data_IF_970713446473
#
_entry.id   IF_970713446473
#
_cell.length_a   1.000
_cell.length_b   1.000
_cell.length_c   1.000
_cell.angle_alpha   90.00
_cell.angle_beta   90.00
_cell.angle_gamma   90.00
#
_symmetry.space_group_name_H-M   'P 1'
#
loop_
_entity.id
_entity.type
_entity.pdbx_description
1 polymer ?
#
# COMPACT_ATOMS: atom_id res chain seq x y z
N UNK A 1 13.57 -19.81 -10.97
CA UNK A 1 11.80 -19.27 -12.18
C UNK A 1 10.98 -18.13 -11.59
N UNK A 2 10.97 -17.01 -11.02
CA UNK A 2 10.94 -16.61 -10.18
C UNK A 2 10.25 -14.86 -10.86
N UNK A 3 10.47 -14.38 -11.38
CA UNK A 3 10.19 -13.24 -12.29
C UNK A 3 9.38 -13.34 -12.70
N UNK A 4 8.29 -14.14 -13.39
CA UNK A 4 7.36 -14.76 -13.97
C UNK A 4 6.19 -13.83 -12.43
N UNK A 5 6.16 -14.79 -11.71
CA UNK A 5 5.56 -14.77 -10.27
C UNK A 5 5.06 -12.82 -10.33
N UNK A 6 6.20 -12.28 -9.83
CA UNK A 6 6.76 -11.01 -9.73
C UNK A 6 6.03 -10.33 -10.69
N UNK A 7 5.78 -10.55 -12.28
CA UNK A 7 5.42 -9.71 -12.77
C UNK A 7 4.02 -10.26 -13.25
N UNK A 8 3.47 -11.14 -13.04
CA UNK A 8 2.39 -11.10 -12.84
C UNK A 8 1.72 -10.50 -11.84
N UNK A 9 2.06 -10.30 -10.54
CA UNK A 9 1.96 -10.01 -9.41
C UNK A 9 1.78 -8.37 -9.53
N UNK A 10 2.67 -8.10 -10.09
CA UNK A 10 3.09 -6.66 -10.98
C UNK A 10 2.32 -5.77 -11.67
N UNK A 11 1.36 -6.88 -12.63
CA UNK A 11 0.79 -6.01 -13.58
C UNK A 11 -0.37 -6.24 -12.80
N UNK A 12 -1.12 -7.06 -12.20
CA UNK A 12 -2.63 -7.21 -11.09
C UNK A 12 -2.45 -5.71 -10.09
N UNK A 13 -1.01 -5.50 -9.53
CA UNK A 13 -0.86 -4.89 -8.28
C UNK A 13 -0.74 -3.12 -9.14
N UNK A 14 -0.48 -2.62 -10.32
CA UNK A 14 -0.51 -1.91 -10.93
C UNK A 14 -1.98 -1.53 -11.58
N UNK A 15 -2.32 -2.69 -12.26
CA UNK A 15 -3.62 -2.51 -12.76
C UNK A 15 -4.89 -1.98 -11.84
N UNK A 16 -4.82 -2.57 -10.61
CA UNK A 16 -6.15 -2.28 -9.31
C UNK A 16 -5.53 -0.70 -9.12
N UNK A 17 -4.40 -0.35 -8.92
CA UNK A 17 -3.99 1.18 -8.86
C UNK A 17 -4.76 2.30 -9.64
N UNK A 18 -4.24 1.81 -10.50
CA UNK A 18 -4.62 2.24 -12.07
C UNK A 18 -5.99 2.29 -11.88
N UNK A 19 -6.96 1.68 -11.73
CA UNK A 19 -8.69 1.23 -11.52
C UNK A 19 -8.63 2.48 -10.30
N UNK A 20 -8.42 2.39 -9.29
CA UNK A 20 -8.72 3.13 -8.11
C UNK A 20 -8.17 4.87 -8.44
N UNK A 21 -7.04 5.28 -9.44
CA UNK A 21 -7.02 5.87 -9.32
C UNK A 21 -8.12 6.85 -10.36
N UNK A 22 -9.26 6.09 -11.34
CA UNK A 22 -10.29 6.33 -12.19
C UNK A 22 -11.45 6.93 -10.95
N UNK A 23 -11.39 5.72 -10.19
CA UNK A 23 -12.82 5.89 -9.51
C UNK A 23 -12.46 7.17 -8.15
N UNK A 24 -11.36 7.41 -7.54
CA UNK A 24 -11.10 8.42 -6.58
C UNK A 24 -10.77 9.66 -6.76
N UNK A 25 -10.85 10.10 -8.30
CA UNK A 25 -10.05 11.41 -8.92
C UNK A 25 -11.62 11.70 -9.48
N UNK A 26 -11.91 12.78 -8.01
CA UNK A 26 -12.80 13.88 -8.46
C UNK A 26 -12.14 15.31 -8.02
N UNK A 27 -12.24 16.91 -9.34
CA UNK A 27 -11.45 17.30 -9.62
C UNK A 27 -11.24 18.75 -8.82
N UNK A 28 -12.36 18.22 -7.93
CA UNK A 28 -12.27 19.38 -6.64
C UNK A 28 -11.64 19.31 -5.79
N UNK A 29 -10.73 18.20 -4.70
CA UNK A 29 -9.76 17.99 -3.74
C UNK A 29 -8.09 18.33 -4.39
N UNK A 30 -7.69 18.98 -3.52
CA UNK A 30 -6.04 19.16 -3.59
C UNK A 30 -5.21 18.22 -3.31
N UNK A 31 -6.25 17.13 -1.86
CA UNK A 31 -5.63 16.07 -1.34
C UNK A 31 -5.46 15.09 -1.99
N UNK A 32 -4.34 14.33 -2.54
CA UNK A 32 -4.16 12.80 -3.05
C UNK A 32 -4.68 12.08 -2.64
N UNK A 33 -6.30 11.76 -2.28
CA UNK A 33 -7.00 10.43 -1.70
C UNK A 33 -6.70 8.91 -2.62
N UNK A 34 -6.43 9.01 -3.92
CA UNK A 34 -6.18 8.05 -4.74
C UNK A 34 -4.90 7.48 -4.02
N UNK A 35 -3.78 8.14 -4.50
CA UNK A 35 -2.58 7.79 -3.74
C UNK A 35 -2.27 7.35 -2.27
N UNK A 36 -3.14 8.34 -1.54
CA UNK A 36 -3.17 7.91 -0.33
C UNK A 36 -3.73 6.50 0.42
N UNK A 37 -4.90 6.46 -0.19
CA UNK A 37 -5.69 5.42 0.13
C UNK A 37 -5.07 3.96 -0.34
N UNK A 38 -4.32 3.89 -1.65
CA UNK A 38 -3.97 2.62 -2.13
C UNK A 38 -2.76 2.45 -1.37
N UNK A 39 -2.07 3.43 -1.15
CA UNK A 39 -0.72 3.10 -0.30
C UNK A 39 -1.29 2.38 1.44
N UNK A 40 -2.23 3.10 2.42
CA UNK A 40 -2.46 2.87 3.75
C UNK A 40 -3.50 1.32 3.52
N UNK A 41 -4.21 1.17 2.36
CA UNK A 41 -4.84 -0.22 2.33
C UNK A 41 -3.48 -1.87 2.34
N UNK A 42 -2.33 -0.83 1.09
CA UNK A 42 -1.38 -1.94 0.80
C UNK A 42 -0.43 -2.28 1.96
N UNK A 43 -0.26 -1.03 2.83
CA UNK A 43 0.55 -1.52 4.51
C UNK A 43 -0.41 -2.45 5.17
N UNK A 44 -2.03 -1.86 5.00
CA UNK A 44 -2.85 -2.95 6.08
C UNK A 44 -2.93 -4.79 5.75
N UNK A 45 -2.88 -4.65 3.91
CA UNK A 45 -2.58 -5.87 3.83
C UNK A 45 -1.01 -6.53 3.67
N UNK A 46 -0.28 -5.73 3.74
CA UNK A 46 1.24 -6.32 4.24
C UNK A 46 1.25 -6.50 5.72
N UNK A 47 0.48 -5.94 6.58
CA UNK A 47 0.49 -6.48 7.94
C UNK A 47 0.04 -7.86 8.39
N UNK A 48 -1.48 -8.36 7.27
CA UNK A 48 -1.80 -9.39 7.37
C UNK A 48 -1.19 -10.28 6.88
N UNK A 49 -0.37 -9.84 5.42
CA UNK A 49 0.18 -11.04 5.31
C UNK A 49 1.48 -11.32 5.86
N UNK A 50 2.30 -10.65 6.49
CA UNK A 50 3.46 -10.71 7.29
C UNK A 50 2.64 -11.65 8.66
N UNK A 51 1.98 -11.34 8.86
CA UNK A 51 1.33 -12.13 10.33
C UNK A 51 0.84 -13.63 9.98
N UNK A 52 0.46 -13.77 8.93
CA UNK A 52 0.31 -15.77 8.34
C UNK A 52 1.85 -16.12 7.90
N UNK A 53 2.46 -15.16 7.63
CA UNK A 53 4.10 -15.68 7.12
C UNK A 53 4.70 -16.15 8.17
N UNK A 54 4.39 -15.57 9.62
CA UNK A 54 4.58 -16.32 11.15
C UNK A 54 4.41 -17.49 11.58
N UNK A 55 3.04 -17.62 11.04
CA UNK A 55 2.67 -18.63 10.94
C UNK A 55 3.06 -20.40 9.78
N UNK A 56 2.57 -19.90 8.75
CA UNK A 56 3.10 -20.79 8.24
C UNK A 56 4.30 -20.34 7.10
N UNK A 57 5.70 -20.66 7.59
CA UNK A 57 6.50 -20.40 6.51
C UNK A 57 6.57 -20.54 5.44
N UNK A 58 5.93 -21.55 4.73
CA UNK A 58 5.69 -22.19 3.63
C UNK A 58 5.12 -20.64 2.18
N UNK A 59 4.57 -19.76 3.38
CA UNK A 59 4.35 -18.43 2.45
C UNK A 59 5.59 -17.50 2.25
N UNK A 60 6.35 -17.64 2.66
CA UNK A 60 7.85 -16.66 2.22
C UNK A 60 8.79 -17.08 1.28
N UNK A 61 8.51 -17.83 0.24
CA UNK A 61 8.85 -18.85 -0.69
C UNK A 61 8.03 -17.54 -2.05
N UNK A 62 7.24 -18.37 -2.82
CA UNK A 62 6.61 -18.15 -4.05
C UNK A 62 5.47 -17.00 -3.71
N UNK A 63 4.85 -16.91 -2.70
CA UNK A 63 3.77 -16.52 -2.21
C UNK A 63 4.15 -15.45 -1.90
N UNK A 64 5.29 -15.21 -0.93
CA UNK A 64 5.92 -13.57 -0.48
C UNK A 64 5.96 -13.11 -1.91
N UNK A 65 6.62 -13.45 -3.16
CA UNK A 65 7.17 -12.67 -4.27
C UNK A 65 6.27 -12.41 -5.63
N UNK A 66 5.14 -13.33 -5.13
CA UNK A 66 3.76 -12.86 -5.81
C UNK A 66 3.07 -11.72 -5.49
N UNK A 67 3.01 -11.83 -4.76
CA UNK A 67 1.27 -10.86 -3.59
C UNK A 67 2.56 -9.75 -2.87
N UNK A 68 3.55 -9.98 -2.23
CA UNK A 68 4.37 -8.89 -1.37
C UNK A 68 4.99 -8.16 -2.22
N UNK A 69 6.27 -8.93 -2.98
CA UNK A 69 6.79 -8.32 -4.07
C UNK A 69 6.13 -7.63 -5.01
N UNK A 70 5.17 -8.70 -6.06
CA UNK A 70 4.27 -8.57 -7.00
C UNK A 70 3.51 -7.37 -6.76
N UNK A 71 2.29 -7.64 -6.13
CA UNK A 71 0.96 -7.32 -5.69
C UNK A 71 1.26 -5.88 -5.14
N UNK A 72 1.45 -6.26 -4.09
CA UNK A 72 1.64 -5.18 -3.29
C UNK A 72 2.65 -4.29 -3.28
N UNK A 73 3.53 -4.28 -4.29
CA UNK A 73 4.64 -3.76 -4.71
C UNK A 73 4.01 -2.96 -6.25
N UNK A 74 3.34 -3.50 -7.11
CA UNK A 74 2.19 -2.72 -8.00
C UNK A 74 1.57 -1.68 -7.74
N UNK A 75 0.50 -2.54 -6.61
CA UNK A 75 -0.86 -1.63 -5.99
C UNK A 75 -0.29 -0.57 -5.24
N UNK A 76 1.30 -0.38 -4.50
CA UNK A 76 1.09 0.69 -3.72
C UNK A 76 2.50 1.97 -4.34
N UNK A 77 2.38 2.65 -4.01
CA UNK A 77 3.27 3.65 -5.05
C UNK A 77 4.19 5.01 -3.79
N UNK A 78 5.46 4.96 -4.00
CA UNK A 78 5.96 6.28 -3.53
C UNK A 78 6.49 6.88 -3.79
N UNK A 79 7.05 6.49 -5.65
CA UNK A 79 7.12 7.86 -6.56
C UNK A 79 5.91 8.68 -6.77
N UNK A 80 4.69 7.98 -7.08
CA UNK A 80 3.53 9.23 -7.17
C UNK A 80 3.28 10.26 -5.84
N UNK A 81 3.60 9.39 -4.67
CA UNK A 81 3.27 9.96 -3.14
C UNK A 81 4.34 11.42 -3.29
N UNK A 82 5.83 11.15 -3.61
CA UNK A 82 6.74 12.13 -3.70
C UNK A 82 6.07 13.00 -4.60
N UNK A 83 5.72 12.91 -5.82
CA UNK A 83 5.20 13.57 -7.00
C UNK A 83 4.55 14.77 -6.68
N UNK A 84 3.53 13.85 -6.19
CA UNK A 84 2.39 15.15 -5.80
C UNK A 84 2.59 15.85 -4.20
N UNK A 85 3.23 14.99 -3.51
CA UNK A 85 3.89 15.94 -2.24
C UNK A 85 4.91 16.99 -2.70
N UNK A 86 5.58 16.89 -3.96
CA UNK A 86 6.22 17.91 -4.65
C UNK A 86 5.47 19.17 -5.33
N UNK A 87 4.49 18.62 -6.04
CA UNK A 87 3.72 19.49 -6.35
C UNK A 87 2.88 20.51 -5.50
N UNK A 88 2.31 19.61 -4.19
CA UNK A 88 1.90 20.67 -3.44
C UNK A 88 2.91 22.12 -2.52
N UNK A 89 3.82 21.61 -2.86
CA UNK A 89 4.74 22.30 -1.98
C UNK A 89 4.85 23.38 -3.18
N UNK A 90 5.13 23.10 -4.45
CA UNK A 90 5.81 24.29 -5.34
C UNK A 90 4.59 25.13 -5.72
N UNK A 91 3.43 24.38 -5.50
CA UNK A 91 1.75 25.68 -5.49
C UNK A 91 1.50 26.24 -4.47
N UNK A 92 2.60 26.15 -3.53
CA UNK A 92 2.63 27.00 -1.90
C UNK A 92 1.41 26.62 -0.94
N UNK A 93 0.95 25.03 -1.26
CA UNK A 93 0.08 24.23 -0.35
C UNK A 93 0.66 23.56 0.99
N UNK A 94 1.62 24.31 1.16
CA UNK A 94 2.55 23.54 2.57
C UNK A 94 1.58 23.08 3.52
N UNK A 95 0.19 23.41 3.75
CA UNK A 95 -0.90 22.49 4.96
C UNK A 95 -0.99 21.42 4.35
N UNK A 96 -1.29 20.81 3.15
CA UNK A 96 -1.97 20.40 2.84
C UNK A 96 -0.48 18.98 2.24
N UNK A 97 0.47 19.86 1.99
CA UNK A 97 1.76 18.61 1.78
C UNK A 97 2.02 18.06 3.23
N UNK A 98 2.34 18.92 4.08
CA UNK A 98 2.13 18.36 5.18
C UNK A 98 1.47 17.36 5.99
N UNK A 99 0.12 17.47 5.25
CA UNK A 99 -1.07 16.65 6.18
C UNK A 99 -0.86 14.99 5.85
N UNK A 100 -0.73 15.39 4.04
CA UNK A 100 -0.58 14.60 3.31
C UNK A 100 0.79 13.27 3.67
N UNK A 101 1.68 14.12 3.59
CA UNK A 101 3.05 13.54 3.83
C UNK A 101 2.84 12.35 5.49
N UNK A 102 2.75 13.55 6.47
CA UNK A 102 2.84 12.63 7.48
C UNK A 102 1.33 11.57 8.07
N UNK A 103 0.24 11.97 7.54
CA UNK A 103 -0.78 11.04 7.26
C UNK A 103 -0.33 9.37 6.95
N UNK A 104 0.35 9.81 5.57
CA UNK A 104 1.02 8.45 5.32
C UNK A 104 1.78 7.69 5.63
N UNK A 105 2.46 8.56 6.25
CA UNK A 105 3.52 7.47 7.41
C UNK A 105 2.47 7.23 8.71
N UNK A 106 2.39 7.75 8.92
CA UNK A 106 1.56 7.62 10.49
C UNK A 106 0.87 6.54 9.99
N UNK A 107 -0.47 6.88 9.48
CA UNK A 107 -1.54 6.05 8.86
C UNK A 107 -1.03 4.87 8.60
N UNK A 108 -0.18 4.47 7.40
CA UNK A 108 0.33 3.70 6.97
C UNK A 108 1.00 2.57 8.10
N UNK A 109 1.55 2.78 8.88
CA UNK A 109 2.50 1.97 9.73
C UNK A 109 1.34 1.45 10.49
N UNK A 110 0.58 2.33 11.15
CA UNK A 110 -0.73 1.91 12.13
C UNK A 110 -1.55 1.25 11.58
N UNK A 111 -1.93 1.28 10.23
CA UNK A 111 -2.70 -0.11 9.51
C UNK A 111 -2.14 -1.14 9.31
N UNK A 112 -0.57 -1.13 9.31
CA UNK A 112 -0.18 -2.31 8.64
C UNK A 112 0.19 -2.66 10.68
N UNK A 113 -0.03 -2.31 11.46
CA UNK A 113 -0.06 -2.72 12.86
C UNK A 113 -1.06 -3.63 13.36
N UNK A 114 -2.27 -2.71 12.62
CA UNK A 114 -3.69 -3.58 12.91
C UNK A 114 -4.01 -4.92 12.35
N UNK A 115 -3.37 -4.85 10.60
CA UNK A 115 -3.67 -5.79 9.97
C UNK A 115 -2.67 -6.87 10.53
N UNK A 116 -1.79 -6.82 11.15
CA UNK A 116 -0.88 -7.85 11.65
C UNK A 116 -1.59 -8.31 12.92
N UNK A 117 -2.07 -7.20 13.81
CA UNK A 117 -2.38 -7.90 15.45
C UNK A 117 -3.75 -8.63 15.32
N UNK A 118 -4.58 -8.02 14.29
CA UNK A 118 -6.01 -8.98 13.72
C UNK A 118 -5.51 -10.20 13.41
N UNK A 119 -5.02 -10.39 12.77
CA UNK A 119 -4.53 -12.03 12.26
C UNK A 119 -4.32 -12.57 13.44
N UNK A 120 -2.70 -11.59 14.01
CA UNK A 120 -2.17 -12.66 15.58
C UNK A 120 -3.46 -13.36 16.52
N UNK A 121 -4.25 -12.04 16.78
CA UNK A 121 -5.50 -12.44 17.60
C UNK A 121 -6.48 -13.47 17.28
N UNK A 122 -6.67 -13.40 15.85
CA UNK A 122 -7.43 -14.94 15.21
C UNK A 122 -6.61 -16.19 15.35
N UNK A 123 -5.15 -16.16 14.84
CA UNK A 123 -4.59 -17.47 14.89
C UNK A 123 -4.46 -17.98 16.18
N UNK A 124 -3.79 -16.84 17.40
CA UNK A 124 -3.94 -17.10 18.35
C UNK A 124 -4.63 -17.91 19.47
N UNK A 125 -6.12 -17.62 18.80
CA UNK A 125 -7.45 -18.72 19.34
C UNK A 125 -7.89 -19.85 19.08
N UNK A 126 -6.39 -20.51 18.20
CA UNK A 126 -6.41 -22.03 17.80
C UNK A 126 -5.29 -22.23 18.32
#
# INVERSE_FOLDING_TARGET
MNWLLVACGGAIGASLRYGIGFLISKPLSLFPWATWSINILGCFLAGIFFAFTLRYPILQQETRLFFMVGILGGFTTFSSFGLETFQLIRQGHFPIALAYTVSSVIVGVVFLAIGFYIVQMILSTK
#
